data_IF_769504296231
#
_entry.id   IF_769504296231
#
_cell.length_a   1.000
_cell.length_b   1.000
_cell.length_c   1.000
_cell.angle_alpha   90.00
_cell.angle_beta   90.00
_cell.angle_gamma   90.00
#
_symmetry.space_group_name_H-M   'P 1'
#
loop_
_entity.id
_entity.type
_entity.pdbx_description
1 polymer ?
#
# COMPACT_ATOMS: atom_id res chain seq x y z
N UNK A 1 65.92 -16.02 -15.39
CA UNK A 1 63.99 -16.84 -15.87
C UNK A 1 63.80 -16.92 -14.37
N UNK A 2 62.89 -16.25 -13.81
CA UNK A 2 62.38 -16.14 -12.57
C UNK A 2 61.26 -17.43 -12.71
N UNK A 3 61.50 -18.54 -12.34
CA UNK A 3 60.42 -19.72 -12.33
C UNK A 3 58.94 -19.18 -11.31
N UNK A 4 58.03 -19.78 -12.42
CA UNK A 4 56.64 -18.99 -11.60
C UNK A 4 56.35 -20.60 -10.42
N UNK A 5 56.57 -19.98 -9.39
CA UNK A 5 55.89 -20.98 -8.26
C UNK A 5 54.17 -21.58 -8.91
N UNK A 6 54.58 -23.26 -8.94
CA UNK A 6 53.21 -24.03 -9.37
C UNK A 6 52.51 -23.57 -8.23
N UNK A 7 51.00 -23.31 -8.05
CA UNK A 7 49.84 -22.97 -7.36
C UNK A 7 49.68 -25.19 -7.11
N UNK A 8 49.10 -25.20 -5.74
CA UNK A 8 49.06 -26.63 -5.22
C UNK A 8 47.70 -26.65 -5.20
N UNK A 9 46.77 -28.01 -5.63
CA UNK A 9 45.48 -28.13 -5.46
C UNK A 9 45.23 -27.52 -4.00
N UNK A 10 45.77 -27.75 -3.20
CA UNK A 10 45.40 -27.92 -1.81
C UNK A 10 45.33 -26.10 -1.56
N UNK A 11 45.79 -25.39 -2.13
CA UNK A 11 45.81 -23.80 -1.85
C UNK A 11 45.21 -23.44 -2.61
N UNK A 12 43.96 -23.94 -3.86
CA UNK A 12 43.14 -23.26 -4.05
C UNK A 12 41.87 -23.94 -3.21
N UNK A 13 42.13 -25.19 -2.65
CA UNK A 13 41.25 -25.75 -1.75
C UNK A 13 40.61 -24.58 -0.90
N UNK A 14 41.88 -24.33 -0.16
CA UNK A 14 41.53 -23.45 0.91
C UNK A 14 40.93 -22.20 0.43
N UNK A 15 41.51 -21.57 -0.43
CA UNK A 15 41.29 -19.88 -0.80
C UNK A 15 39.50 -20.34 -1.39
N UNK A 16 39.03 -21.42 -1.85
CA UNK A 16 37.44 -21.31 -2.24
C UNK A 16 36.55 -21.69 -1.20
N UNK A 17 37.17 -22.31 -0.04
CA UNK A 17 36.49 -22.57 1.05
C UNK A 17 36.66 -21.33 2.06
N UNK A 18 37.40 -20.63 2.27
CA UNK A 18 37.41 -19.07 2.76
C UNK A 18 36.14 -18.63 1.88
N UNK A 19 36.10 -17.93 0.73
CA UNK A 19 35.19 -17.56 -0.05
C UNK A 19 33.65 -18.17 0.19
N UNK A 20 33.75 -19.36 0.13
CA UNK A 20 32.13 -20.23 0.65
C UNK A 20 32.08 -19.63 1.88
N UNK A 21 32.92 -19.62 2.77
CA UNK A 21 32.22 -19.70 4.35
C UNK A 21 32.14 -17.10 4.64
N UNK A 22 32.57 -16.95 3.43
CA UNK A 22 32.28 -15.58 3.92
C UNK A 22 30.86 -15.13 2.83
N UNK A 23 30.94 -15.65 2.00
CA UNK A 23 29.42 -15.87 0.93
C UNK A 23 28.60 -16.10 1.94
N UNK A 24 28.69 -17.23 2.88
CA UNK A 24 27.56 -18.12 4.06
C UNK A 24 27.07 -16.94 4.71
N UNK A 25 28.24 -16.33 5.37
CA UNK A 25 27.84 -15.11 6.37
C UNK A 25 27.46 -13.84 6.23
N UNK A 26 28.03 -13.38 4.50
CA UNK A 26 26.98 -12.58 3.92
C UNK A 26 25.79 -12.32 3.47
N UNK A 27 24.88 -13.55 2.85
CA UNK A 27 23.89 -13.27 2.18
C UNK A 27 22.70 -13.14 3.19
N UNK A 28 22.80 -13.51 4.17
CA UNK A 28 21.62 -12.94 5.46
C UNK A 28 21.89 -11.17 5.35
N UNK A 29 22.76 -11.00 5.45
CA UNK A 29 22.81 -9.14 5.41
C UNK A 29 22.13 -8.88 4.20
N UNK A 30 22.86 -9.05 3.37
CA UNK A 30 22.54 -8.65 1.99
C UNK A 30 21.15 -8.72 1.34
N UNK A 31 20.49 -9.69 2.15
CA UNK A 31 18.77 -9.93 2.26
C UNK A 31 18.14 -8.74 2.30
N UNK A 32 18.95 -8.52 4.12
CA UNK A 32 18.19 -7.39 4.75
C UNK A 32 18.44 -6.34 4.44
N UNK A 33 19.64 -5.60 3.59
CA UNK A 33 19.86 -4.63 2.95
C UNK A 33 18.77 -4.57 1.61
N UNK A 34 18.76 -5.44 0.91
CA UNK A 34 18.09 -5.68 -0.19
C UNK A 34 16.62 -5.09 -0.05
N UNK A 35 15.77 -5.83 1.07
CA UNK A 35 14.54 -5.24 1.81
C UNK A 35 14.29 -4.22 2.31
N UNK A 36 15.08 -3.87 3.01
CA UNK A 36 15.15 -2.25 3.43
C UNK A 36 15.39 -1.36 2.07
N UNK A 37 16.15 -1.43 1.07
CA UNK A 37 16.18 -0.66 -0.07
C UNK A 37 15.00 -0.54 -0.64
N UNK A 38 14.13 -2.01 -0.74
CA UNK A 38 12.72 -1.66 -1.70
C UNK A 38 11.73 -1.20 -0.73
N UNK A 39 11.59 -1.21 1.02
CA UNK A 39 11.25 -0.10 1.60
C UNK A 39 11.03 0.69 1.04
N UNK A 40 11.99 1.62 1.08
CA UNK A 40 12.51 2.95 1.11
C UNK A 40 12.02 3.47 -0.23
N UNK A 41 11.96 2.46 -1.42
CA UNK A 41 11.91 2.90 -2.47
C UNK A 41 10.67 2.85 -2.80
N UNK A 42 9.45 2.29 -1.79
CA UNK A 42 8.21 2.17 -2.03
C UNK A 42 7.82 3.35 -1.27
N UNK A 43 8.65 3.96 -0.45
CA UNK A 43 7.75 5.35 0.14
C UNK A 43 8.20 6.58 -0.66
N UNK A 44 9.47 6.22 -1.40
CA UNK A 44 10.03 6.80 -2.81
C UNK A 44 8.86 7.07 -3.49
N UNK A 45 8.55 6.31 -4.28
CA UNK A 45 7.44 6.17 -5.20
C UNK A 45 6.12 6.98 -4.68
N UNK A 46 5.77 6.45 -3.33
CA UNK A 46 4.18 6.96 -2.67
C UNK A 46 4.57 8.73 -2.81
N UNK A 47 5.60 9.27 -2.73
CA UNK A 47 6.50 10.44 -1.96
C UNK A 47 5.92 10.71 -3.80
N UNK A 48 6.52 10.46 -4.51
CA UNK A 48 6.13 10.59 -6.16
C UNK A 48 4.47 10.63 -6.75
N UNK A 49 3.90 9.98 -5.31
CA UNK A 49 2.84 9.60 -6.34
C UNK A 49 1.51 11.21 -5.64
N UNK A 50 2.50 11.40 -4.12
CA UNK A 50 2.13 12.81 -3.53
C UNK A 50 2.00 13.80 -3.96
N UNK A 51 3.33 14.24 -4.66
CA UNK A 51 3.63 15.32 -5.81
C UNK A 51 2.33 15.11 -6.73
N UNK A 52 1.92 14.09 -7.63
CA UNK A 52 1.17 14.24 -8.60
C UNK A 52 -0.47 14.28 -8.11
N UNK A 53 -0.63 13.83 -6.98
CA UNK A 53 -2.29 14.15 -6.47
C UNK A 53 -1.91 15.39 -6.24
N UNK A 54 -1.00 16.21 -5.69
CA UNK A 54 -0.98 17.40 -5.17
C UNK A 54 -1.00 18.13 -6.72
N UNK A 55 -0.24 18.14 -7.45
CA UNK A 55 -0.10 18.61 -8.77
C UNK A 55 -1.43 18.88 -9.47
N UNK A 56 -2.26 17.71 -9.54
CA UNK A 56 -3.64 17.72 -9.67
C UNK A 56 -4.62 18.56 -8.89
N UNK A 57 -4.88 18.35 -7.94
CA UNK A 57 -5.60 19.26 -6.59
C UNK A 57 -5.36 20.48 -7.18
N UNK A 58 -3.91 21.27 -7.34
CA UNK A 58 -3.57 22.47 -7.74
C UNK A 58 -4.07 23.16 -8.73
N UNK A 59 -4.01 21.96 -9.76
CA UNK A 59 -5.08 22.48 -11.43
C UNK A 59 -6.43 22.15 -11.11
N UNK A 60 -7.34 21.97 -9.81
CA UNK A 60 -8.39 21.57 -9.93
C UNK A 60 -8.99 22.18 -8.98
N UNK A 61 -8.68 23.36 -8.50
CA UNK A 61 -9.09 24.57 -7.28
C UNK A 61 -9.23 23.47 -6.29
N UNK A 62 -7.84 22.67 -6.08
CA UNK A 62 -8.03 22.27 -4.56
C UNK A 62 -8.54 20.79 -4.62
N UNK A 63 -9.66 20.39 -5.59
CA UNK A 63 -10.77 19.33 -5.71
C UNK A 63 -9.52 18.35 -5.74
N UNK A 64 -10.08 17.18 -5.51
CA UNK A 64 -9.99 15.56 -6.15
C UNK A 64 -10.53 14.93 -7.30
N UNK A 65 -10.17 14.15 -7.91
CA UNK A 65 -11.10 13.88 -9.09
C UNK A 65 -12.23 13.56 -8.79
N UNK A 66 -13.18 13.82 -10.29
CA UNK A 66 -14.64 13.41 -10.01
C UNK A 66 -14.71 11.75 -10.23
N UNK A 67 -15.78 11.22 -9.19
CA UNK A 67 -16.46 9.93 -8.79
C UNK A 67 -17.62 10.07 -9.82
N UNK A 68 -17.90 9.32 -10.64
CA UNK A 68 -18.86 9.20 -11.76
C UNK A 68 -20.44 8.49 -11.00
N UNK A 69 -21.25 8.94 -10.19
CA UNK A 69 -22.14 8.14 -9.54
C UNK A 69 -22.05 6.95 -9.63
N UNK A 70 -22.92 5.97 -9.81
CA UNK A 70 -22.94 4.82 -9.71
C UNK A 70 -21.22 3.46 -10.18
N UNK A 71 -20.70 4.13 -10.95
CA UNK A 71 -19.48 3.58 -11.55
C UNK A 71 -18.39 4.15 -11.18
N UNK A 72 -17.67 3.99 -10.19
CA UNK A 72 -16.07 4.80 -10.14
C UNK A 72 -14.93 4.03 -11.09
N UNK A 73 -14.91 3.01 -11.80
CA UNK A 73 -14.57 2.61 -12.93
C UNK A 73 -14.15 3.29 -13.98
N UNK A 74 -15.02 4.28 -14.74
CA UNK A 74 -14.93 4.99 -16.01
C UNK A 74 -14.02 6.62 -15.29
N UNK A 75 -13.94 7.26 -14.26
CA UNK A 75 -13.40 7.91 -13.79
C UNK A 75 -11.88 7.78 -12.52
N UNK A 76 -11.51 6.39 -12.65
CA UNK A 76 -10.52 6.17 -11.90
C UNK A 76 -9.27 6.86 -11.74
N UNK A 77 -8.62 7.02 -10.58
CA UNK A 77 -7.43 7.99 -10.49
C UNK A 77 -6.13 7.87 -11.56
N UNK A 78 -5.83 6.26 -11.92
CA UNK A 78 -5.42 5.62 -12.93
C UNK A 78 -5.70 6.74 -13.91
N UNK A 79 -6.80 7.04 -15.05
CA UNK A 79 -6.91 7.83 -16.04
C UNK A 79 -7.32 9.32 -15.60
N UNK A 80 -7.63 9.58 -14.56
CA UNK A 80 -7.26 10.59 -14.18
C UNK A 80 -5.74 11.31 -14.34
N UNK A 81 -4.97 10.58 -13.60
CA UNK A 81 -3.51 11.26 -12.92
C UNK A 81 -2.85 10.51 -14.82
N UNK A 82 -3.26 10.03 -15.31
CA UNK A 82 -2.51 9.19 -16.51
C UNK A 82 -1.58 10.45 -17.45
N UNK A 83 -1.90 11.84 -17.61
CA UNK A 83 -1.19 12.64 -18.10
C UNK A 83 0.04 13.40 -17.41
N UNK A 84 0.17 13.15 -15.72
CA UNK A 84 0.67 13.54 -15.16
C UNK A 84 1.88 12.47 -14.26
N UNK A 85 1.84 11.15 -15.56
CA UNK A 85 2.69 10.34 -14.94
C UNK A 85 3.34 9.16 -15.91
N UNK A 86 4.51 9.16 -16.74
CA UNK A 86 4.52 8.31 -17.97
C UNK A 86 5.20 6.82 -17.64
N UNK A 87 6.07 6.71 -16.45
CA UNK A 87 6.39 5.09 -15.87
C UNK A 87 5.14 4.61 -15.29
N UNK A 88 4.38 3.76 -16.08
CA UNK A 88 3.51 2.59 -15.16
C UNK A 88 4.16 1.53 -13.77
N UNK A 89 5.37 1.42 -13.99
CA UNK A 89 6.39 1.16 -12.84
C UNK A 89 6.25 1.64 -11.52
N UNK A 90 5.43 3.47 -11.62
CA UNK A 90 5.58 4.20 -10.39
C UNK A 90 4.15 3.98 -9.46
N UNK A 91 2.87 2.65 -10.24
CA UNK A 91 1.93 2.52 -9.47
C UNK A 91 2.25 1.12 -8.99
N UNK A 92 3.26 0.49 -8.96
CA UNK A 92 3.94 -0.31 -7.89
C UNK A 92 5.22 -0.25 -6.64
N UNK A 93 4.41 -1.57 -5.82
CA UNK A 93 6.04 -1.49 -4.92
C UNK A 93 6.95 -2.29 -5.21
N UNK A 94 8.35 -1.70 -5.29
CA UNK A 94 9.28 -2.54 -5.74
C UNK A 94 9.42 -3.98 -4.68
N UNK A 95 8.29 -4.67 -3.57
CA UNK A 95 8.12 -5.72 -3.26
C UNK A 95 7.20 -6.50 -3.97
N UNK A 96 6.15 -5.70 -4.60
CA UNK A 96 4.97 -6.40 -5.56
C UNK A 96 5.52 -6.89 -6.81
N UNK A 97 5.04 -8.22 -7.19
CA UNK A 97 5.66 -9.27 -8.40
C UNK A 97 4.03 -8.95 -9.44
N UNK A 98 4.83 -8.31 -10.66
CA UNK A 98 3.45 -8.02 -11.67
C UNK A 98 3.08 -9.68 -12.34
N UNK A 99 4.02 -10.39 -12.57
CA UNK A 99 3.98 -11.81 -12.81
C UNK A 99 2.97 -12.99 -12.24
N UNK A 100 1.28 -12.81 -12.63
CA UNK A 100 0.71 -13.28 -11.71
C UNK A 100 1.22 -15.08 -11.66
N UNK A 101 1.70 -15.70 -12.55
CA UNK A 101 2.34 -16.83 -12.37
C UNK A 101 3.57 -17.07 -11.37
N UNK A 102 4.22 -15.88 -10.58
CA UNK A 102 5.37 -16.20 -10.03
C UNK A 102 4.59 -16.79 -8.50
N UNK A 103 4.99 -18.26 -7.61
CA UNK A 103 4.45 -18.51 -6.43
C UNK A 103 4.38 -17.85 -5.75
N UNK A 104 4.26 -16.45 -5.48
CA UNK A 104 4.60 -15.48 -4.72
C UNK A 104 3.19 -15.54 -3.54
N UNK A 105 3.08 -15.43 -2.26
CA UNK A 105 2.33 -14.72 -1.50
C UNK A 105 1.38 -13.61 -1.74
N UNK A 106 0.14 -13.63 -1.98
CA UNK A 106 -0.89 -12.87 -2.98
C UNK A 106 -0.84 -11.35 -2.17
N UNK A 107 -0.07 -10.62 -0.51
CA UNK A 107 0.20 -9.68 -0.66
C UNK A 107 1.79 -9.09 -1.37
N UNK A 108 1.91 -9.94 -1.71
CA UNK A 108 3.28 -9.52 -2.67
C UNK A 108 2.75 -9.67 -4.53
N UNK A 109 1.54 -10.07 -4.45
CA UNK A 109 0.84 -9.68 -6.17
C UNK A 109 0.57 -8.25 -6.20
N UNK A 110 0.71 -7.75 -7.94
CA UNK A 110 -0.14 -6.36 -8.37
C UNK A 110 -1.63 -7.27 -8.61
N UNK A 111 -2.48 -5.97 -8.49
CA UNK A 111 -3.65 -6.00 -8.92
C UNK A 111 -3.62 -5.80 -10.54
N UNK A 112 -4.94 -6.48 -11.37
CA UNK A 112 -4.36 -5.98 -12.63
C UNK A 112 -5.87 -5.16 -12.65
N UNK A 113 -6.10 -4.30 -13.43
CA UNK A 113 -7.47 -3.14 -14.04
C UNK A 113 -7.62 -3.00 -15.41
N UNK A 114 -8.32 -3.01 -16.11
CA UNK A 114 -8.68 -3.20 -17.54
C UNK A 114 -7.88 -3.52 -18.24
N UNK A 115 -7.20 -5.00 -18.14
CA UNK A 115 -6.25 -6.05 -18.65
C UNK A 115 -4.79 -5.29 -18.89
N UNK A 116 -4.70 -4.36 -18.84
CA UNK A 116 -3.47 -3.76 -19.41
C UNK A 116 -2.68 -2.99 -18.11
N UNK A 117 -3.63 -2.48 -16.83
CA UNK A 117 -3.05 -1.59 -15.85
C UNK A 117 -2.44 -2.49 -14.90
N UNK A 118 -1.65 -2.33 -14.27
CA UNK A 118 -0.85 -3.49 -12.98
C UNK A 118 -0.63 -2.46 -12.32
N UNK A 119 -0.91 -2.56 -10.88
CA UNK A 119 -0.58 -1.47 -9.83
C UNK A 119 -0.63 -2.32 -7.95
N UNK A 120 0.29 -1.58 -7.32
CA UNK A 120 0.40 -2.14 -5.81
C UNK A 120 0.07 -1.70 -4.83
N UNK A 121 -0.36 -0.27 -5.33
CA UNK A 121 -1.18 1.07 -4.60
C UNK A 121 -2.58 1.21 -4.29
N UNK A 122 -3.08 1.70 -3.75
CA UNK A 122 -4.75 1.80 -4.18
C UNK A 122 -5.49 3.42 -3.74
N UNK A 123 -6.06 4.17 -4.46
CA UNK A 123 -6.51 5.22 -3.83
C UNK A 123 -7.82 4.98 -2.67
N UNK A 124 -7.99 5.80 -1.67
CA UNK A 124 -9.05 6.10 -0.26
C UNK A 124 -10.04 6.49 -1.55
N UNK A 125 -10.91 5.78 -1.91
CA UNK A 125 -12.35 6.55 -2.54
C UNK A 125 -12.85 7.20 -1.63
N UNK A 126 -12.78 7.73 -0.72
CA UNK A 126 -13.32 8.90 0.23
C UNK A 126 -13.02 10.27 -0.02
N UNK A 127 -12.08 10.03 -0.94
CA UNK A 127 -11.21 11.45 -1.17
C UNK A 127 -11.66 12.02 -2.47
N UNK A 128 -12.34 11.18 -3.53
CA UNK A 128 -12.80 12.01 -4.60
C UNK A 128 -13.62 12.74 -4.72
N UNK A 129 -13.99 13.65 -5.60
CA UNK A 129 -15.50 14.78 -5.50
C UNK A 129 -16.71 14.13 -6.52
N UNK A 130 -17.95 13.83 -5.87
CA UNK A 130 -19.02 12.96 -6.00
C UNK A 130 -19.56 14.43 -7.38
N UNK A 131 -19.98 13.45 -8.03
CA UNK A 131 -20.57 14.94 -9.11
C UNK A 131 -21.92 15.47 -8.42
N UNK A 132 -21.94 16.72 -8.40
CA UNK A 132 -23.26 17.30 -8.13
C UNK A 132 -24.46 16.73 -8.20
N UNK A 133 -25.76 16.49 -7.39
CA UNK A 133 -26.82 16.23 -7.24
C UNK A 133 -26.52 14.71 -6.74
N UNK A 134 -25.61 13.75 -6.99
CA UNK A 134 -25.41 12.31 -6.54
C UNK A 134 -25.22 12.69 -5.17
N UNK A 135 -26.29 12.14 -4.42
CA UNK A 135 -26.51 11.31 -2.98
C UNK A 135 -26.16 10.33 -2.50
N UNK A 136 -25.75 9.38 -3.37
CA UNK A 136 -24.54 7.98 -2.44
C UNK A 136 -24.03 7.19 -4.15
N UNK A 137 -23.23 6.97 -3.61
CA UNK A 137 -21.82 5.75 -4.73
C UNK A 137 -21.71 4.69 -4.02
N UNK A 138 -22.19 3.82 -5.05
CA UNK A 138 -22.07 2.38 -4.64
C UNK A 138 -22.54 1.94 -3.02
N UNK A 139 -23.75 3.17 -2.64
CA UNK A 139 -24.45 2.71 -1.15
C UNK A 139 -23.66 3.44 -0.23
N UNK A 140 -22.53 4.49 -0.46
CA UNK A 140 -21.61 5.25 0.55
C UNK A 140 -22.09 6.86 -0.01
N UNK A 141 -22.91 6.94 1.35
CA UNK A 141 -23.47 9.01 1.21
C UNK A 141 -22.05 9.63 0.47
N UNK A 142 -22.65 10.55 -0.18
CA UNK A 142 -22.01 11.29 -0.86
C UNK A 142 -21.50 12.84 0.54
N UNK A 143 -21.94 13.05 1.46
CA UNK A 143 -22.00 13.59 2.83
C UNK A 143 -20.30 13.31 3.35
N UNK A 144 -19.95 12.02 3.15
CA UNK A 144 -18.98 11.47 3.91
C UNK A 144 -17.61 11.75 3.15
N UNK A 145 -17.70 12.10 1.98
CA UNK A 145 -16.86 12.05 0.99
C UNK A 145 -15.24 13.56 1.61
N UNK A 146 -14.16 13.48 1.38
CA UNK A 146 -13.44 14.66 1.69
C UNK A 146 -13.74 16.22 0.28
N UNK A 147 -13.78 15.54 -0.71
CA UNK A 147 -13.71 16.07 -1.98
C UNK A 147 -12.59 17.22 -2.18
N UNK A 148 -11.62 17.83 -0.99
CA UNK A 148 -10.68 18.68 -1.26
C UNK A 148 -9.76 17.86 -0.82
N UNK A 149 -8.46 18.60 -1.13
CA UNK A 149 -7.63 18.22 0.19
C UNK A 149 -6.90 19.14 1.14
N UNK A 150 -7.57 20.43 1.34
CA UNK A 150 -7.06 21.55 1.92
C UNK A 150 -8.13 21.54 3.44
N UNK A 151 -8.08 20.26 3.79
CA UNK A 151 -8.79 19.78 4.99
C UNK A 151 -7.94 20.01 6.32
N UNK A 152 -8.84 19.90 7.72
CA UNK A 152 -8.36 20.08 9.09
C UNK A 152 -8.10 18.58 8.91
N UNK A 153 -6.83 18.28 10.04
CA UNK A 153 -6.76 17.16 9.99
C UNK A 153 -5.88 16.22 8.88
N UNK A 154 -5.23 16.81 7.68
CA UNK A 154 -5.37 16.00 6.57
C UNK A 154 -3.93 15.13 7.14
N UNK A 155 -3.51 15.02 7.91
CA UNK A 155 -2.21 14.22 8.03
C UNK A 155 -2.48 12.92 8.79
N UNK A 156 -4.25 13.02 9.35
CA UNK A 156 -4.30 11.31 9.76
C UNK A 156 -5.86 10.92 8.67
N UNK A 157 -5.53 11.40 7.25
CA UNK A 157 -6.64 10.92 6.69
C UNK A 157 -5.47 10.28 5.11
N UNK A 158 -5.53 9.04 5.03
CA UNK A 158 -5.65 8.41 3.89
C UNK A 158 -5.69 8.96 3.13
N UNK A 159 -4.78 8.88 1.80
CA UNK A 159 -4.57 9.46 0.55
C UNK A 159 -4.51 7.85 -0.60
N UNK A 160 -3.49 7.45 -0.54
CA UNK A 160 -2.79 6.58 -1.66
C UNK A 160 -1.72 5.79 -0.86
N UNK A 161 -2.18 4.29 -0.75
CA UNK A 161 -1.28 3.27 -0.07
C UNK A 161 -1.18 2.07 -0.57
N UNK A 162 -0.28 1.16 -0.15
CA UNK A 162 -0.10 -0.21 -0.34
C UNK A 162 -1.28 -1.33 -0.47
N UNK A 163 -1.50 -1.58 -1.28
CA UNK A 163 -3.01 -2.40 -1.28
C UNK A 163 -3.18 -3.73 -2.76
N UNK A 164 -3.78 -4.56 -2.46
CA UNK A 164 -4.65 -5.65 -3.49
C UNK A 164 -5.37 -5.07 -4.56
N UNK A 165 -5.74 -3.80 -4.24
CA UNK A 165 -6.81 -3.58 -4.97
C UNK A 165 -6.58 -1.93 -5.57
N UNK A 166 -6.94 -1.88 -6.94
CA UNK A 166 -6.48 0.18 -7.10
C UNK A 166 -7.24 0.61 -6.44
N UNK A 167 -8.55 0.53 -5.63
CA UNK A 167 -8.76 1.60 -5.05
C UNK A 167 -9.58 0.99 -3.56
N UNK A 168 -11.17 1.14 -2.89
CA UNK A 168 -11.74 1.07 -1.81
C UNK A 168 -12.15 2.25 -0.98
N UNK A 169 -13.17 2.14 -0.60
CA UNK A 169 -13.84 3.31 0.68
C UNK A 169 -13.75 2.25 1.82
N UNK A 170 -12.91 1.93 3.10
CA UNK A 170 -12.89 1.22 3.71
C UNK A 170 -14.30 1.81 4.83
N UNK A 171 -14.77 1.05 5.65
CA UNK A 171 -15.68 1.70 6.67
C UNK A 171 -14.92 0.86 8.19
N UNK A 172 -15.09 1.72 9.20
CA UNK A 172 -14.30 1.65 11.16
C UNK A 172 -15.29 0.09 11.18
N UNK A 173 -16.30 -0.22 10.54
CA UNK A 173 -16.96 -1.93 10.77
C UNK A 173 -16.25 -2.80 10.00
N UNK A 174 -15.20 -2.65 9.23
CA UNK A 174 -14.77 -3.62 8.12
C UNK A 174 -14.09 -4.25 8.49
N UNK A 175 -13.76 -5.64 8.97
CA UNK A 175 -13.06 -6.49 9.92
C UNK A 175 -12.15 -7.15 9.39
N UNK A 176 -10.89 -7.17 9.98
CA UNK A 176 -9.52 -7.14 9.70
C UNK A 176 -9.73 -8.60 8.52
N UNK A 177 -9.15 -9.02 7.22
CA UNK A 177 -8.81 -9.82 7.10
C UNK A 177 -8.93 -11.09 7.96
N UNK A 178 -9.56 -12.22 7.36
CA UNK A 178 -9.62 -13.93 8.32
C UNK A 178 -8.22 -14.43 8.14
N UNK A 179 -7.15 -14.57 7.38
CA UNK A 179 -6.00 -15.22 7.39
C UNK A 179 -4.50 -13.92 6.31
N UNK A 180 -3.39 -14.04 6.33
CA UNK A 180 -3.32 -13.51 5.79
C UNK A 180 -3.41 -13.65 4.25
N UNK A 181 -3.13 -12.96 3.36
CA UNK A 181 -3.51 -12.79 1.95
C UNK A 181 -4.90 -13.61 1.69
N UNK A 182 -5.87 -13.33 2.35
CA UNK A 182 -7.30 -13.05 1.93
C UNK A 182 -7.56 -12.66 0.53
N UNK A 183 -8.30 -13.25 -0.44
CA UNK A 183 -8.10 -12.10 -1.88
C UNK A 183 -8.98 -10.74 -1.02
N UNK A 184 -9.12 -9.83 -2.22
CA UNK A 184 -9.82 -8.71 -2.49
C UNK A 184 -11.54 -8.77 -2.62
N UNK A 185 -12.37 -8.57 -1.65
CA UNK A 185 -13.80 -8.69 -1.96
C UNK A 185 -14.23 -7.78 -2.43
N UNK A 186 -14.65 -8.72 -3.64
CA UNK A 186 -15.07 -7.58 -4.48
C UNK A 186 -16.97 -7.24 -4.10
N UNK A 187 -17.28 -6.32 -4.62
CA UNK A 187 -18.68 -5.82 -4.50
C UNK A 187 -18.59 -4.71 -3.63
N UNK A 188 -19.94 -4.89 -2.63
CA UNK A 188 -20.13 -4.31 -1.28
C UNK A 188 -20.00 -4.90 -0.25
N UNK A 189 -18.35 -5.11 0.39
CA UNK A 189 -18.73 -5.51 1.87
C UNK A 189 -16.89 -5.35 2.03
N UNK A 190 -16.12 -5.21 3.20
CA UNK A 190 -15.26 -5.43 3.63
C UNK A 190 -14.10 -4.52 2.99
N UNK A 191 -14.16 -3.31 2.77
CA UNK A 191 -12.96 -2.80 2.09
C UNK A 191 -11.48 -2.34 2.32
N UNK A 192 -11.67 -2.39 3.64
CA UNK A 192 -10.63 -2.40 4.76
C UNK A 192 -8.90 -3.38 4.27
N UNK A 193 -10.04 -4.26 3.95
CA UNK A 193 -8.97 -5.86 3.44
C UNK A 193 -7.82 -5.59 1.92
N UNK A 194 -8.39 -4.62 1.21
CA UNK A 194 -8.04 -3.96 0.39
C UNK A 194 -6.57 -3.38 0.65
N UNK A 195 -6.20 -3.25 1.83
CA UNK A 195 -5.25 -1.97 2.20
C UNK A 195 -4.73 -2.77 3.33
N UNK A 196 -5.21 -3.51 4.36
CA UNK A 196 -4.67 -4.24 5.46
C UNK A 196 -4.49 -5.57 4.72
N UNK A 197 -2.94 -5.14 4.41
CA UNK A 197 -1.72 -6.58 3.57
C UNK A 197 -0.61 -6.44 3.97
N UNK A 198 0.32 -7.59 4.51
CA UNK A 198 1.65 -7.63 5.00
C UNK A 198 2.46 -7.64 4.11
N UNK A 199 2.70 -6.40 3.15
CA UNK A 199 3.61 -6.37 2.38
C UNK A 199 5.03 -5.73 3.14
N UNK A 200 5.23 -5.63 4.45
CA UNK A 200 6.16 -4.64 4.69
C UNK A 200 6.01 -5.11 6.13
N UNK A 201 6.23 -6.34 6.59
CA UNK A 201 6.31 -6.64 7.81
C UNK A 201 5.24 -6.28 9.35
N UNK A 202 3.88 -6.35 8.70
CA UNK A 202 3.29 -5.45 9.27
C UNK A 202 2.57 -4.20 9.26
N UNK A 203 3.28 -3.54 8.55
CA UNK A 203 2.99 -2.25 7.94
C UNK A 203 2.88 -1.93 6.63
N UNK A 204 2.27 -1.01 6.40
CA UNK A 204 2.17 -0.25 5.15
C UNK A 204 2.36 0.89 4.98
N UNK A 205 3.08 1.29 3.83
CA UNK A 205 3.54 2.54 3.32
C UNK A 205 2.08 3.34 3.05
N UNK A 206 1.43 4.84 3.22
CA UNK A 206 0.79 5.52 2.88
C UNK A 206 1.02 7.24 2.94
N UNK A 207 0.65 7.33 1.62
CA UNK A 207 0.44 9.15 1.58
C UNK A 207 -0.76 9.33 2.25
N UNK A 208 -1.03 10.92 2.56
CA UNK A 208 -1.95 11.38 3.61
C UNK A 208 -2.02 12.76 2.83
N UNK A 209 -3.43 13.45 2.81
CA UNK A 209 -3.92 14.51 2.29
C UNK A 209 -3.16 15.91 2.78
N UNK A 210 -2.17 15.52 3.77
CA UNK A 210 -1.50 16.65 3.66
C UNK A 210 -0.07 16.51 3.11
N UNK A 211 0.25 15.86 1.81
CA UNK A 211 1.25 15.10 1.16
C UNK A 211 2.07 14.26 2.05
N UNK A 212 2.13 14.52 3.34
CA UNK A 212 3.44 13.42 4.06
C UNK A 212 3.30 12.01 3.96
N UNK A 213 4.10 11.05 3.79
CA UNK A 213 4.00 9.98 3.34
C UNK A 213 4.94 9.21 4.77
N UNK A 214 4.51 8.20 5.41
CA UNK A 214 4.74 7.17 6.38
C UNK A 214 4.40 6.07 6.41
N UNK A 215 4.55 5.16 7.47
CA UNK A 215 4.13 3.56 7.67
C UNK A 215 2.98 4.11 8.88
N UNK A 216 2.11 2.30 8.30
CA UNK A 216 1.40 2.64 8.89
C UNK A 216 0.90 0.87 9.42
N UNK A 217 1.09 0.84 10.88
CA UNK A 217 1.04 -0.48 11.17
C UNK A 217 -0.17 -0.96 10.63
N UNK A 218 -0.59 -2.44 10.52
CA UNK A 218 -2.03 -2.89 10.52
C UNK A 218 -3.45 -2.70 11.05
N UNK A 219 -2.30 -2.66 12.19
CA UNK A 219 -4.05 -2.66 13.08
C UNK A 219 -4.68 -1.06 12.68
N UNK A 220 -3.74 -0.34 12.89
CA UNK A 220 -3.57 1.19 12.66
C UNK A 220 -4.48 2.05 11.31
N UNK A 221 -4.45 0.90 10.74
CA UNK A 221 -5.62 1.00 9.71
C UNK A 221 -6.84 1.75 10.51
N UNK A 222 -7.55 1.15 11.40
CA UNK A 222 -8.70 1.30 11.51
C UNK A 222 -8.74 2.32 12.71
N UNK A 223 -7.48 2.87 13.01
CA UNK A 223 -7.62 4.22 13.82
C UNK A 223 -6.86 5.43 12.90
N UNK A 224 -7.13 5.57 11.64
CA UNK A 224 -6.81 6.46 10.51
C UNK A 224 -8.66 7.08 9.90
N UNK A 225 -8.87 8.55 9.76
CA UNK A 225 -9.56 8.87 9.42
C UNK A 225 -10.15 8.95 7.79
N UNK A 226 -10.51 7.86 7.31
CA UNK A 226 -10.66 7.65 6.09
C UNK A 226 -11.83 8.37 5.65
N UNK A 227 -13.02 8.53 6.26
CA UNK A 227 -14.08 9.42 5.27
C UNK A 227 -14.51 10.29 6.75
N UNK A 228 -15.53 11.42 6.80
CA UNK A 228 -15.78 12.59 7.55
C UNK A 228 -16.44 11.93 8.40
N UNK A 229 -16.83 10.78 8.54
CA UNK A 229 -17.96 10.10 9.55
C UNK A 229 -17.15 9.13 10.22
N UNK A 230 -16.23 8.46 9.65
CA UNK A 230 -15.19 7.44 9.73
C UNK A 230 -14.91 7.61 11.43
N UNK A 231 -15.75 6.36 12.64
CA UNK A 231 -15.84 6.46 13.32
C UNK A 231 -13.61 5.91 13.62
N UNK A 232 -13.14 6.46 14.45
CA UNK A 232 -11.77 6.30 14.69
C UNK A 232 -11.50 5.20 16.34
N UNK A 233 -12.29 5.66 17.00
CA UNK A 233 -12.95 4.54 18.03
C UNK A 233 -13.92 3.46 18.07
N UNK A 234 -14.05 3.08 16.63
CA UNK A 234 -14.85 2.08 15.94
C UNK A 234 -14.75 0.50 17.04
N UNK A 235 -15.29 -0.57 16.61
CA UNK A 235 -14.77 -1.90 16.99
C UNK A 235 -13.56 -2.73 16.95
N UNK A 236 -12.93 -2.08 15.81
CA UNK A 236 -11.84 -2.17 15.84
C UNK A 236 -10.47 -1.92 16.68
N UNK A 237 -10.76 -1.04 17.78
CA UNK A 237 -10.07 -0.29 18.14
C UNK A 237 -10.02 -0.65 19.90
N UNK A 238 -8.73 -0.54 20.67
CA UNK A 238 -8.74 -0.07 22.31
C UNK A 238 -10.30 0.45 22.63
N UNK A 239 -10.50 1.71 21.92
CA UNK A 239 -11.07 2.69 22.37
C UNK A 239 -12.28 1.58 22.16
N UNK A 240 -12.88 1.03 21.32
CA UNK A 240 -14.08 0.50 20.67
C UNK A 240 -14.27 -0.92 21.66
N UNK A 241 -13.34 -1.52 22.16
CA UNK A 241 -13.59 -2.67 22.88
C UNK A 241 -12.99 -3.76 22.43
N UNK A 242 -12.22 -3.53 21.49
CA UNK A 242 -11.09 -4.71 20.45
C UNK A 242 -10.60 -5.14 21.57
N UNK A 243 -10.30 -6.59 22.07
CA UNK A 243 -9.03 -6.61 22.41
C UNK A 243 -7.76 -7.55 21.51
N UNK A 244 -6.66 -8.51 22.36
CA UNK A 244 -5.69 -8.56 21.28
C UNK A 244 -6.09 -9.90 20.69
N UNK A 245 -7.52 -10.85 21.72
CA UNK A 245 -7.69 -11.96 21.33
C UNK A 245 -8.54 -11.94 20.23
N UNK A 246 -9.78 -10.58 19.75
CA UNK A 246 -10.49 -10.47 18.95
C UNK A 246 -9.73 -10.16 17.72
N UNK A 247 -8.20 -10.11 17.38
CA UNK A 247 -7.86 -9.74 16.01
C UNK A 247 -7.50 -11.79 15.32
N UNK A 248 -7.72 -11.75 14.28
CA UNK A 248 -7.19 -12.91 13.28
C UNK A 248 -5.52 -13.42 14.07
N UNK A 249 -5.62 -14.26 14.16
CA UNK A 249 -4.39 -14.99 14.21
C UNK A 249 -2.91 -14.35 13.77
N UNK A 250 -3.26 -14.12 12.54
CA UNK A 250 -1.48 -13.69 11.47
C UNK A 250 -1.54 -12.29 11.86
N UNK A 251 -2.47 -11.74 12.34
CA UNK A 251 -2.15 -9.89 12.67
C UNK A 251 -2.23 -9.72 14.14
N UNK A 252 -2.54 -10.50 15.41
CA UNK A 252 -2.29 -10.92 16.20
C UNK A 252 -1.63 -9.99 16.88
N UNK A 253 -0.37 -10.54 17.28
CA UNK A 253 1.02 -10.58 17.09
C UNK A 253 1.66 -9.46 17.17
N UNK A 254 1.31 -8.38 15.75
CA UNK A 254 1.24 -7.33 15.72
C UNK A 254 0.71 -6.19 16.09
N UNK A 255 2.26 -5.00 16.69
CA UNK A 255 1.66 -3.63 16.97
C UNK A 255 0.67 -3.32 16.78
N UNK A 256 0.07 -2.52 17.72
CA UNK A 256 -1.04 -1.20 17.42
C UNK A 256 -0.60 0.49 17.16
N UNK A 257 1.04 0.21 17.30
CA UNK A 257 1.61 1.09 17.04
C UNK A 257 1.13 2.34 15.72
N UNK A 258 1.47 3.40 15.76
CA UNK A 258 1.27 4.11 14.55
C UNK A 258 2.92 4.48 14.13
#
# INVERSE_FOLDING_TARGET
MYKLKSFTLIELLVVIAIIALLLAIMMPALQRVKKQARLAACQARLKQWAVIFKMYADGNDGKMMRSQGYNIEGFMWIEALRPLYKNPDLRLCPMASKIEQEERPRRFKAWTWFETDHGSYGINDWVYDPAPGVESIGGRPTKDYWRYTSVRGGNNIPLFLDASHPHGGPAHTDAPPAYEDMPPAWGAGNRMAHYCIGRHDGFVNSAFLDWSVRRVGLKGLWKLKWHRTFDTNGPWTEAGGCLTEDWPQWIRHLSDSY
#
